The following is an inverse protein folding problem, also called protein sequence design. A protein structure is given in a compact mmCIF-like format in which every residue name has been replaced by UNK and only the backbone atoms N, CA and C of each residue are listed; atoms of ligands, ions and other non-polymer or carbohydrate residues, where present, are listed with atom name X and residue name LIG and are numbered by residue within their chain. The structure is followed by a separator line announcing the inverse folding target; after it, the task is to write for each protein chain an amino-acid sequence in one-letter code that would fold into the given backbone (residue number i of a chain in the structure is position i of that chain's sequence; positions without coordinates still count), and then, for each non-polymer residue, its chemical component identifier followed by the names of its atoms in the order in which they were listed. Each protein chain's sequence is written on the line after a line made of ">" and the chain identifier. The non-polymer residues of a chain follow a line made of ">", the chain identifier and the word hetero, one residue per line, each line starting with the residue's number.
data_IF_924362875083
#
_entry.id   IF_924362875083
#
_cell.length_a   1.000
_cell.length_b   1.000
_cell.length_c   1.000
_cell.angle_alpha   90.00
_cell.angle_beta   90.00
_cell.angle_gamma   90.00
#
_symmetry.space_group_name_H-M   'P 1'
#
loop_
_entity.id
_entity.type
_entity.pdbx_description
1 polymer ?
#
# COMPACT_ATOMS: atom_id res chain seq x y z
N UNK A 1 -0.98 2.41 -12.11
CA UNK A 1 0.88 2.09 -12.18
C UNK A 1 1.42 1.39 -10.95
N UNK A 2 1.73 0.17 -10.73
CA UNK A 2 1.75 -0.38 -9.47
C UNK A 2 3.42 -0.68 -9.45
N UNK A 3 4.34 -0.30 -8.50
CA UNK A 3 5.91 -0.76 -8.76
C UNK A 3 6.47 -1.72 -7.70
N UNK A 4 6.88 -2.78 -8.56
CA UNK A 4 7.46 -3.43 -7.54
C UNK A 4 8.98 -3.52 -7.46
N UNK A 5 9.51 -3.58 -6.48
CA UNK A 5 11.01 -3.24 -6.30
C UNK A 5 11.67 -4.21 -5.35
N UNK A 6 13.14 -4.14 -5.64
CA UNK A 6 14.01 -5.34 -4.34
C UNK A 6 14.67 -3.95 -3.72
N UNK A 7 14.26 -3.47 -2.34
CA UNK A 7 15.51 -2.50 -1.78
C UNK A 7 16.43 -3.15 -1.28
N UNK A 8 17.88 -2.41 -1.59
CA UNK A 8 18.88 -2.06 -1.03
C UNK A 8 19.06 -2.37 0.57
N UNK A 9 19.10 -3.10 1.46
CA UNK A 9 18.60 -2.61 3.05
C UNK A 9 19.75 -1.57 3.57
N UNK A 10 19.20 -0.99 3.97
CA UNK A 10 19.36 0.15 4.84
C UNK A 10 20.32 1.12 3.92
N UNK A 11 20.26 1.02 2.19
CA UNK A 11 20.60 2.02 1.52
C UNK A 11 19.59 2.96 0.72
N UNK A 12 19.43 3.78 1.86
CA UNK A 12 18.00 5.03 1.23
C UNK A 12 18.41 6.12 0.28
N UNK A 13 19.92 6.08 -0.39
CA UNK A 13 20.37 6.54 -1.39
C UNK A 13 20.45 6.29 -2.56
N UNK A 14 21.29 4.91 -2.74
CA UNK A 14 19.96 3.69 -3.78
C UNK A 14 18.93 3.55 -4.25
N UNK A 15 17.78 3.22 -2.72
CA UNK A 15 16.79 2.93 -3.36
C UNK A 15 16.08 4.65 -3.69
N UNK A 16 16.31 5.66 -3.30
CA UNK A 16 15.51 6.75 -3.73
C UNK A 16 16.01 6.50 -5.22
N UNK A 17 17.38 6.57 -6.07
CA UNK A 17 17.92 6.55 -7.17
C UNK A 17 17.45 5.66 -7.97
N UNK A 18 16.80 4.10 -7.49
CA UNK A 18 16.00 3.08 -8.07
C UNK A 18 14.99 3.48 -8.13
N UNK A 19 14.22 4.20 -7.34
CA UNK A 19 12.55 4.44 -7.34
C UNK A 19 12.56 5.70 -8.51
N UNK A 20 13.55 6.43 -8.51
CA UNK A 20 12.97 7.21 -9.56
C UNK A 20 13.85 6.82 -10.92
N UNK A 21 14.46 5.65 -10.86
CA UNK A 21 14.74 4.87 -12.06
C UNK A 21 13.39 4.52 -12.81
N UNK A 22 13.22 3.49 -12.13
CA UNK A 22 11.80 2.48 -12.10
C UNK A 22 10.65 3.67 -12.77
N UNK A 23 10.26 4.04 -11.83
CA UNK A 23 8.89 5.15 -12.37
C UNK A 23 9.75 6.01 -13.98
N UNK A 24 10.55 6.39 -13.90
CA UNK A 24 10.71 7.42 -15.36
C UNK A 24 11.02 6.39 -16.58
N UNK A 25 11.34 5.32 -16.12
CA UNK A 25 11.32 4.13 -17.28
C UNK A 25 10.42 3.91 -17.54
N UNK A 26 9.48 3.18 -16.60
CA UNK A 26 7.88 2.92 -16.77
C UNK A 26 6.89 3.44 -16.71
N UNK A 27 6.39 4.63 -16.31
CA UNK A 27 5.07 5.64 -16.50
C UNK A 27 4.77 6.02 -18.10
N UNK A 28 3.27 5.93 -18.31
CA UNK A 28 2.74 6.41 -19.79
C UNK A 28 2.67 7.11 -19.25
N UNK A 29 1.61 8.28 -20.40
CA UNK A 29 1.50 8.99 -20.80
C UNK A 29 -0.02 9.11 -20.40
N UNK A 30 -0.62 8.09 -20.05
CA UNK A 30 -1.93 7.83 -19.50
C UNK A 30 -2.35 7.32 -18.25
N UNK A 31 -1.07 7.42 -17.46
CA UNK A 31 -0.67 7.05 -16.18
C UNK A 31 -1.30 7.64 -15.22
N UNK A 32 -2.57 7.73 -14.37
CA UNK A 32 -2.88 8.37 -13.70
C UNK A 32 -2.42 8.84 -11.88
N UNK A 33 -2.14 7.42 -11.83
CA UNK A 33 -1.50 7.14 -10.02
C UNK A 33 -0.60 5.80 -9.86
N UNK A 34 0.18 6.08 -9.35
CA UNK A 34 1.69 5.15 -9.32
C UNK A 34 1.38 4.79 -7.54
N UNK A 35 1.43 3.46 -7.41
CA UNK A 35 1.70 2.86 -6.45
C UNK A 35 3.07 2.42 -5.93
N UNK A 36 3.95 2.81 -4.67
CA UNK A 36 4.71 2.04 -3.96
C UNK A 36 4.69 1.26 -2.69
N UNK A 37 5.84 0.37 -2.70
CA UNK A 37 5.61 -0.39 -1.29
C UNK A 37 5.86 -0.08 -0.59
N UNK A 38 5.77 -1.05 0.98
CA UNK A 38 5.98 -0.56 2.18
C UNK A 38 7.54 -0.46 2.35
N UNK A 39 7.86 0.57 3.25
CA UNK A 39 9.08 0.68 3.63
C UNK A 39 10.38 0.47 2.34
N UNK A 40 10.05 0.88 1.35
CA UNK A 40 10.91 0.83 0.22
C UNK A 40 12.35 1.90 0.50
N UNK A 41 12.36 2.89 1.04
CA UNK A 41 13.25 3.52 1.18
C UNK A 41 14.87 3.04 2.09
N UNK A 42 14.25 1.89 3.23
CA UNK A 42 15.17 1.05 3.55
C UNK A 42 15.15 -0.64 3.46
N UNK A 43 14.09 -0.89 3.10
CA UNK A 43 13.67 -2.35 2.83
C UNK A 43 13.47 -2.88 4.36
N UNK A 44 12.30 -3.97 4.35
CA UNK A 44 12.40 -4.43 5.76
C UNK A 44 13.67 -5.14 6.83
N UNK A 45 14.46 -4.12 7.46
CA UNK A 45 14.95 -4.07 8.25
C UNK A 45 15.26 -3.41 9.72
N UNK A 46 14.41 -3.49 10.34
CA UNK A 46 13.98 -2.57 11.66
C UNK A 46 15.48 -2.00 12.71
N UNK A 47 16.14 -2.52 12.03
CA UNK A 47 17.47 -2.24 12.95
C UNK A 47 17.71 -0.62 12.45
N UNK A 48 17.32 -0.22 11.19
CA UNK A 48 17.36 0.97 9.92
C UNK A 48 16.52 1.87 10.64
N UNK A 49 15.52 1.88 10.91
CA UNK A 49 14.16 2.30 11.03
C UNK A 49 14.60 3.67 11.65
N UNK A 50 15.22 3.92 12.60
CA UNK A 50 15.30 4.95 13.96
C UNK A 50 16.03 6.00 13.35
N UNK A 51 17.27 5.23 12.61
CA UNK A 51 18.40 6.18 11.72
C UNK A 51 18.06 6.49 10.18
N UNK A 52 17.16 6.19 9.78
CA UNK A 52 16.31 6.35 8.59
C UNK A 52 14.90 7.38 8.21
N UNK A 53 14.52 7.37 9.69
CA UNK A 53 13.37 8.37 9.79
C UNK A 53 13.60 9.73 9.68
N UNK A 54 12.72 10.82 8.90
CA UNK A 54 12.43 11.86 8.52
C UNK A 54 11.45 12.63 8.98
N UNK A 55 11.76 14.09 9.61
CA UNK A 55 10.20 14.67 9.94
C UNK A 55 9.71 15.14 8.62
N UNK A 56 8.23 15.07 8.83
CA UNK A 56 7.50 15.07 7.85
C UNK A 56 7.45 16.33 7.27
N UNK A 57 7.75 17.23 7.85
CA UNK A 57 8.10 19.15 7.45
C UNK A 57 9.67 18.83 6.84
N UNK A 58 10.26 18.32 6.63
CA UNK A 58 11.24 18.22 5.99
C UNK A 58 12.23 16.89 5.58
N UNK A 59 11.10 16.28 4.63
CA UNK A 59 11.31 15.14 4.39
C UNK A 59 12.23 15.34 3.13
N UNK A 60 13.02 14.30 2.85
CA UNK A 60 13.84 14.29 1.42
C UNK A 60 12.66 13.43 0.49
N UNK A 61 12.27 12.17 1.17
CA UNK A 61 11.42 11.31 0.31
C UNK A 61 10.06 11.80 0.20
N UNK A 62 9.48 12.77 0.60
CA UNK A 62 8.24 13.74 -0.20
C UNK A 62 9.07 14.95 -1.24
N UNK A 63 10.09 15.33 -0.90
CA UNK A 63 10.57 16.00 -1.75
C UNK A 63 10.69 15.24 -3.41
N UNK A 64 11.57 14.40 -3.03
CA UNK A 64 11.89 13.27 -4.51
C UNK A 64 10.46 12.94 -5.07
N UNK A 65 8.99 12.34 -3.99
CA UNK A 65 7.61 12.26 -4.97
C UNK A 65 7.29 13.10 -4.96
N UNK A 66 7.90 14.57 -4.53
CA UNK A 66 6.71 15.80 -5.24
C UNK A 66 7.14 16.20 -6.03
N UNK A 67 8.45 15.95 -6.92
CA UNK A 67 9.21 16.63 -8.06
C UNK A 67 8.77 15.29 -9.47
N UNK A 68 8.89 13.47 -8.36
CA UNK A 68 8.35 12.97 -9.72
C UNK A 68 6.95 13.10 -9.66
N UNK A 69 5.96 13.29 -8.69
CA UNK A 69 4.38 13.36 -9.59
C UNK A 69 4.32 14.64 -10.52
N UNK A 70 4.93 15.97 -9.92
CA UNK A 70 4.70 17.04 -10.63
C UNK A 70 6.13 16.87 -12.37
N UNK A 71 6.76 16.61 -12.97
CA UNK A 71 7.38 15.74 -13.48
C UNK A 71 6.50 15.01 -14.71
N UNK A 72 6.00 13.86 -13.84
CA UNK A 72 5.14 13.25 -15.03
C UNK A 72 3.72 13.85 -15.06
N UNK A 73 3.02 14.30 -14.28
CA UNK A 73 1.71 14.70 -14.14
C UNK A 73 1.19 13.60 -13.70
N UNK A 74 1.52 12.91 -12.30
CA UNK A 74 0.80 12.02 -12.05
C UNK A 74 0.63 12.30 -10.49
N UNK A 75 -0.41 11.51 -9.57
CA UNK A 75 -0.30 11.14 -8.32
C UNK A 75 0.03 10.35 -7.80
N UNK A 76 0.56 10.37 -6.84
CA UNK A 76 1.67 9.11 -6.04
C UNK A 76 1.03 9.14 -4.81
N UNK A 77 0.55 7.31 -4.53
CA UNK A 77 0.63 7.06 -3.00
C UNK A 77 1.83 6.24 -2.86
N UNK A 78 2.40 6.46 -2.26
CA UNK A 78 4.08 6.78 -1.46
C UNK A 78 4.47 5.67 -1.32
N UNK A 79 4.14 4.44 -0.88
CA UNK A 79 4.40 3.44 -0.71
C UNK A 79 4.60 3.92 1.35
N UNK A 80 5.76 3.39 1.34
CA UNK A 80 5.90 4.00 2.57
C UNK A 80 7.02 4.43 3.34
N UNK A 81 7.51 4.48 4.35
CA UNK A 81 8.98 5.45 4.84
C UNK A 81 8.46 5.52 6.63
N UNK A 82 9.32 5.50 7.34
CA UNK A 82 10.03 5.52 8.37
C UNK A 82 9.61 7.35 8.81
N UNK A 83 8.62 7.53 9.39
CA UNK A 83 8.42 9.25 9.46
C UNK A 83 8.57 9.50 11.18
N UNK A 84 9.13 10.63 11.13
CA UNK A 84 9.28 11.10 12.82
C UNK A 84 7.95 12.20 12.97
N UNK A 85 7.45 11.77 13.88
CA UNK A 85 6.38 12.80 14.65
C UNK A 85 6.80 13.24 16.27
N UNK A 86 7.28 14.31 16.47
CA UNK A 86 7.55 14.19 17.68
C UNK A 86 8.66 13.05 17.99
N UNK A 87 8.37 12.69 18.89
CA UNK A 87 9.60 11.92 19.87
C UNK A 87 9.11 10.70 19.34
N UNK A 88 8.21 10.65 18.62
CA UNK A 88 7.59 8.61 18.44
C UNK A 88 7.57 8.46 16.51
N UNK A 89 8.13 7.05 15.93
CA UNK A 89 8.68 7.19 15.00
C UNK A 89 7.03 6.61 14.07
N UNK A 90 6.90 6.08 12.67
CA UNK A 90 5.38 5.88 12.23
C UNK A 90 5.96 5.24 10.71
N UNK A 91 5.40 4.49 10.33
CA UNK A 91 5.71 3.59 9.19
C UNK A 91 4.31 4.39 8.57
N UNK A 92 4.75 5.48 7.26
CA UNK A 92 3.86 6.41 7.17
C UNK A 92 3.75 6.53 5.40
N UNK A 93 2.76 6.22 5.17
CA UNK A 93 2.55 6.47 3.62
C UNK A 93 2.25 7.66 3.30
N UNK A 94 2.58 9.01 2.37
CA UNK A 94 2.61 10.25 1.81
C UNK A 94 1.59 9.43 0.57
N UNK A 95 0.68 10.80 0.64
CA UNK A 95 0.19 10.70 -0.69
C UNK A 95 0.15 12.15 -1.75
N UNK A 96 0.76 11.91 -2.46
CA UNK A 96 1.21 12.99 -3.65
C UNK A 96 0.30 13.33 -4.70
N UNK A 97 -0.12 14.59 -4.49
CA UNK A 97 -1.22 15.01 -5.87
C UNK A 97 -0.29 15.41 -6.90
N UNK A 98 -0.55 14.94 -8.39
CA UNK A 98 0.20 15.28 -9.49
C UNK A 98 0.83 16.88 -9.79
N UNK A 99 0.59 17.77 -8.62
CA UNK A 99 0.63 19.17 -8.09
C UNK A 99 2.25 18.88 -7.74
N UNK A 100 2.35 18.03 -6.61
CA UNK A 100 3.30 17.54 -6.46
C UNK A 100 3.00 18.05 -4.36
N UNK A 101 2.08 18.04 -4.11
CA UNK A 101 1.25 18.58 -2.79
C UNK A 101 0.90 17.38 -2.34
N UNK A 102 1.41 17.40 -1.01
CA UNK A 102 1.39 16.48 -0.16
C UNK A 102 -0.42 16.50 0.37
N UNK A 103 -1.03 15.54 -0.18
CA UNK A 103 -2.35 15.64 0.10
C UNK A 103 -3.04 14.98 1.56
N UNK A 104 -2.42 14.02 1.96
CA UNK A 104 -2.94 12.85 3.01
C UNK A 104 -1.29 12.49 3.57
N UNK A 105 -1.40 11.86 4.32
CA UNK A 105 -0.86 10.71 4.92
C UNK A 105 -1.37 9.73 5.67
N UNK A 106 -0.83 8.21 5.83
CA UNK A 106 -1.59 7.25 6.45
C UNK A 106 -0.36 6.61 7.13
N UNK A 107 -0.56 6.30 8.19
CA UNK A 107 0.97 6.07 9.49
C UNK A 107 -0.22 4.49 9.82
N UNK A 108 0.36 3.52 9.76
CA UNK A 108 0.49 1.91 9.73
C UNK A 108 -0.53 1.70 10.90
N UNK A 109 -1.85 1.32 10.78
CA UNK A 109 -2.68 0.58 11.75
C UNK A 109 -2.33 -0.37 13.08
N UNK A 110 -1.72 -1.57 11.83
CA UNK A 110 -1.28 -2.54 13.02
C UNK A 110 -0.40 -3.18 12.79
N UNK A 111 0.73 -3.29 13.56
CA UNK A 111 2.21 -3.31 13.67
C UNK A 111 2.38 -5.00 13.83
N UNK A 112 3.35 -5.70 12.71
CA UNK A 112 3.79 -6.97 13.11
C UNK A 112 4.10 -7.14 13.97
N UNK A 113 3.96 -8.34 14.84
CA UNK A 113 4.30 -9.11 16.16
C UNK A 113 4.49 -10.40 16.65
N UNK A 114 4.53 -11.34 15.50
CA UNK A 114 4.38 -12.81 15.82
C UNK A 114 5.73 -12.93 14.93
N UNK A 115 6.04 -14.48 14.58
CA UNK A 115 7.40 -15.19 14.78
C UNK A 115 8.61 -14.79 14.83
N UNK A 116 8.67 -13.63 16.23
CA UNK A 116 9.77 -13.33 17.24
C UNK A 116 9.89 -11.85 16.38
N UNK A 117 9.33 -11.92 15.22
CA UNK A 117 9.26 -10.06 15.35
C UNK A 117 8.35 -9.23 16.53
N UNK A 118 9.29 -7.80 16.43
CA UNK A 118 8.25 -6.98 17.02
C UNK A 118 8.36 -5.32 16.76
N UNK A 119 7.68 -4.91 15.60
CA UNK A 119 7.70 -3.51 14.89
C UNK A 119 7.60 -2.72 15.67
N UNK A 120 6.43 -3.20 16.75
CA UNK A 120 6.16 -1.91 18.10
C UNK A 120 7.45 -1.73 18.38
N UNK A 121 8.30 -2.63 18.64
CA UNK A 121 9.92 -1.95 19.43
C UNK A 121 10.38 -0.67 18.97
N UNK A 122 10.08 -0.92 17.88
CA UNK A 122 10.82 0.34 16.89
C UNK A 122 10.00 1.33 16.63
N UNK A 123 8.83 1.34 15.98
CA UNK A 123 7.35 2.44 15.86
C UNK A 123 6.48 2.33 16.61
N UNK A 124 5.42 3.51 16.36
CA UNK A 124 4.36 3.39 16.68
C UNK A 124 3.10 3.23 16.14
N UNK A 125 2.37 2.27 16.61
CA UNK A 125 0.63 2.40 15.88
C UNK A 125 0.13 3.29 15.69
N UNK A 126 -1.06 3.63 15.05
CA UNK A 126 -1.82 4.63 14.88
C UNK A 126 -3.46 3.64 14.41
N UNK A 127 -3.87 4.26 15.04
CA UNK A 127 -5.71 4.02 14.98
C UNK A 127 -6.67 4.44 14.16
N UNK A 128 -6.23 5.45 13.30
CA UNK A 128 -6.57 6.30 12.28
C UNK A 128 -6.76 5.70 10.80
N UNK A 129 -7.43 4.97 10.49
CA UNK A 129 -7.71 4.81 9.00
C UNK A 129 -7.70 6.21 7.89
N UNK A 130 -7.28 5.94 6.97
CA UNK A 130 -7.31 7.04 5.56
C UNK A 130 -8.06 6.47 4.59
N UNK A 131 -9.18 7.19 4.31
CA UNK A 131 -9.81 7.16 2.64
C UNK A 131 -9.27 8.70 1.94
N UNK A 132 -8.57 8.62 1.00
CA UNK A 132 -8.22 9.83 0.36
C UNK A 132 -8.79 9.94 -0.85
N UNK A 133 -9.25 11.34 -1.13
CA UNK A 133 -10.05 11.39 -2.68
C UNK A 133 -9.07 12.12 -3.34
N UNK A 134 -8.53 11.41 -4.83
CA UNK A 134 -7.80 11.74 -5.79
C UNK A 134 -8.29 11.28 -7.02
N UNK A 135 -8.58 12.51 -7.34
CA UNK A 135 -9.22 13.16 -8.98
C UNK A 135 -11.13 12.40 -9.09
N UNK A 136 -11.18 12.27 -7.91
CA UNK A 136 -12.58 12.13 -7.72
C UNK A 136 -13.11 10.42 -7.38
N UNK A 137 -11.57 9.56 -7.03
CA UNK A 137 -11.85 8.29 -6.60
C UNK A 137 -11.10 8.40 -5.21
N UNK A 138 -12.01 7.41 -4.38
CA UNK A 138 -11.56 7.90 -3.05
C UNK A 138 -10.94 6.39 -2.53
N UNK A 139 -9.58 6.10 -2.69
CA UNK A 139 -8.56 4.85 -2.12
C UNK A 139 -8.48 4.87 -0.97
N UNK A 140 -8.60 3.95 -0.26
CA UNK A 140 -8.52 3.20 1.03
C UNK A 140 -7.05 2.54 1.31
N UNK A 141 -6.11 3.09 2.11
CA UNK A 141 -4.60 2.52 2.70
C UNK A 141 -4.27 1.66 3.26
N UNK A 142 -3.46 0.89 3.45
CA UNK A 142 -3.38 0.04 4.60
C UNK A 142 -1.93 -0.42 3.79
N UNK A 143 -1.18 -0.74 4.57
CA UNK A 143 0.23 -1.26 5.01
C UNK A 143 0.11 -3.01 5.53
N UNK A 144 0.98 -3.59 4.44
CA UNK A 144 1.22 -4.96 4.96
C UNK A 144 0.55 -5.80 5.79
N UNK A 145 0.60 -5.98 7.35
CA UNK A 145 0.16 -6.60 8.14
C UNK A 145 -1.40 -6.36 8.27
N UNK A 146 -1.71 -4.79 8.25
CA UNK A 146 -3.52 -4.31 8.03
C UNK A 146 -4.32 -5.23 7.14
N UNK A 147 -3.45 -6.38 5.91
CA UNK A 147 -4.35 -6.56 5.45
C UNK A 147 -5.01 -8.40 6.17
N UNK A 148 -4.27 -8.51 7.32
CA UNK A 148 -5.31 -9.51 8.15
C UNK A 148 -6.78 -9.30 9.25
N UNK A 149 -6.82 -7.44 9.00
CA UNK A 149 -7.91 -7.24 9.61
C UNK A 149 -9.08 -6.80 9.04
N UNK A 150 -9.85 -7.53 8.35
CA UNK A 150 -11.08 -7.66 7.96
C UNK A 150 -11.82 -6.32 8.12
N UNK A 151 -12.25 -5.79 9.27
CA UNK A 151 -12.55 -4.69 10.07
C UNK A 151 -12.35 -3.40 8.98
N UNK A 152 -11.03 -3.36 9.00
CA UNK A 152 -10.58 -1.79 8.49
C UNK A 152 -10.95 -2.02 7.27
N UNK A 153 -10.64 -2.96 6.32
CA UNK A 153 -11.30 -2.83 4.90
C UNK A 153 -12.91 -2.64 5.22
N UNK A 154 -13.49 -3.28 5.97
CA UNK A 154 -15.34 -3.27 5.75
C UNK A 154 -15.04 -1.53 6.29
N UNK A 155 -14.89 -0.95 7.11
CA UNK A 155 -14.96 0.68 7.50
C UNK A 155 -14.47 1.06 6.47
N UNK A 156 -13.77 1.14 5.51
CA UNK A 156 -13.74 1.65 4.15
C UNK A 156 -14.68 1.81 3.43
N UNK A 157 -15.19 0.50 3.34
CA UNK A 157 -16.56 -0.05 2.09
C UNK A 157 -17.47 0.40 2.94
N UNK A 158 -17.46 0.61 4.19
CA UNK A 158 -18.86 1.49 4.28
C UNK A 158 -19.36 3.07 4.63
N UNK A 159 -17.70 3.37 3.46
CA UNK A 159 -17.53 4.67 3.44
C UNK A 159 -17.59 4.96 1.79
N UNK A 160 -17.61 3.74 1.21
CA UNK A 160 -17.74 4.00 0.28
C UNK A 160 -16.78 4.16 -0.85
N UNK A 161 -15.58 3.38 -0.23
CA UNK A 161 -14.70 2.98 -0.96
C UNK A 161 -14.72 2.70 -2.75
N UNK A 162 -13.57 3.16 -3.50
CA UNK A 162 -13.89 3.02 -4.66
C UNK A 162 -12.67 2.14 -4.97
N UNK A 163 -11.14 2.22 -4.30
CA UNK A 163 -10.42 1.04 -5.01
C UNK A 163 -9.66 1.27 -3.42
N UNK A 164 -9.30 -0.02 -3.60
CA UNK A 164 -8.40 -0.29 -1.76
C UNK A 164 -6.91 -0.83 -2.46
N UNK A 165 -5.30 -0.25 -1.64
CA UNK A 165 -4.67 -0.48 -1.56
C UNK A 165 -3.71 -1.25 -0.31
N UNK A 166 -2.79 -2.46 -0.62
CA UNK A 166 -2.05 -2.48 0.63
C UNK A 166 -0.48 -2.86 -0.10
N UNK A 167 0.16 -1.96 0.78
CA UNK A 167 1.64 -1.82 0.43
C UNK A 167 2.27 -2.48 1.33
N UNK A 168 2.76 -3.48 0.88
CA UNK A 168 3.54 -4.22 1.62
C UNK A 168 5.17 -4.62 1.52
N UNK A 169 6.11 -5.28 2.65
CA UNK A 169 7.29 -6.12 2.65
C UNK A 169 7.58 -7.55 2.77
N UNK A 170 6.78 -8.20 1.91
CA UNK A 170 5.99 -9.69 2.61
C UNK A 170 6.62 -10.46 2.60
N UNK A 171 7.07 -11.40 3.71
CA UNK A 171 7.66 -12.29 3.44
C UNK A 171 7.13 -14.02 2.22
N UNK A 172 8.11 -14.19 1.55
CA UNK A 172 7.91 -15.52 0.52
C UNK A 172 7.30 -16.78 1.37
N UNK A 173 7.74 -16.68 2.61
CA UNK A 173 7.32 -18.14 3.26
C UNK A 173 5.75 -18.39 3.26
N UNK A 174 5.17 -17.10 2.72
CA UNK A 174 3.62 -16.21 3.46
C UNK A 174 2.95 -15.73 1.79
N UNK A 175 3.29 -16.75 0.84
CA UNK A 175 2.44 -16.45 0.10
C UNK A 175 0.58 -17.00 -0.23
N UNK A 176 0.42 -18.47 0.28
CA UNK A 176 -1.00 -18.53 0.26
C UNK A 176 -1.57 -17.36 1.05
N UNK A 177 -1.22 -16.73 2.21
CA UNK A 177 -2.39 -15.98 3.15
C UNK A 177 -1.79 -14.80 2.31
N UNK A 178 -0.99 -14.27 1.41
CA UNK A 178 -0.98 -12.73 0.84
C UNK A 178 -2.29 -12.86 -0.26
N UNK A 179 -2.29 -13.83 -0.85
CA UNK A 179 -2.85 -14.41 -2.52
C UNK A 179 -4.43 -14.37 -1.92
N UNK A 180 -4.51 -15.56 -0.37
CA UNK A 180 -5.73 -15.47 -0.45
C UNK A 180 -6.69 -14.07 0.34
N UNK A 181 -6.49 -13.56 1.21
CA UNK A 181 -6.14 -12.12 2.13
C UNK A 181 -6.29 -10.95 0.81
N UNK A 182 -5.57 -10.92 -0.35
CA UNK A 182 -5.57 -9.97 -1.42
C UNK A 182 -6.80 -9.44 -1.95
N UNK A 183 -7.41 -11.18 -2.49
CA UNK A 183 -8.78 -12.05 -3.31
C UNK A 183 -9.68 -11.16 -2.35
N UNK A 184 -9.78 -12.28 -1.28
CA UNK A 184 -11.20 -11.87 -0.28
C UNK A 184 -10.83 -10.14 -0.17
N UNK A 185 -9.93 -9.39 -0.19
CA UNK A 185 -10.83 -8.08 -0.11
C UNK A 185 -11.16 -7.69 -0.75
N UNK A 186 -10.93 -7.88 -2.26
CA UNK A 186 -11.72 -7.20 -3.60
C UNK A 186 -12.84 -7.99 -3.49
N UNK A 187 -13.30 -8.99 -3.44
CA UNK A 187 -14.49 -9.58 -3.34
C UNK A 187 -15.17 -9.20 -2.42
N UNK A 188 -15.02 -9.71 -1.37
CA UNK A 188 -15.87 -9.30 -0.05
C UNK A 188 -16.33 -7.96 -0.15
N UNK A 189 -15.55 -6.62 -0.25
CA UNK A 189 -15.93 -5.86 -0.28
C UNK A 189 -16.36 -4.75 -2.04
N UNK A 190 -16.17 -5.99 -2.88
CA UNK A 190 -16.74 -5.55 -4.45
C UNK A 190 -16.06 -4.14 -4.76
N UNK A 191 -14.80 -4.53 -4.38
CA UNK A 191 -13.69 -3.26 -5.05
C UNK A 191 -12.47 -3.91 -5.33
N UNK A 192 -12.33 -2.62 -6.44
CA UNK A 192 -10.62 -3.01 -7.17
C UNK A 192 -9.41 -2.93 -6.03
N UNK A 193 -8.78 -3.63 -6.18
CA UNK A 193 -7.71 -3.53 -5.15
C UNK A 193 -5.84 -3.93 -5.29
N UNK A 194 -5.11 -3.27 -4.96
CA UNK A 194 -4.13 -2.79 -5.56
C UNK A 194 -3.42 -3.71 -4.34
N UNK A 195 -2.76 -5.12 -4.73
CA UNK A 195 -1.77 -5.48 -3.60
C UNK A 195 -0.46 -5.71 -3.97
N UNK A 196 0.43 -4.54 -3.52
CA UNK A 196 1.60 -4.57 -3.77
C UNK A 196 2.76 -4.87 -2.66
N UNK A 197 3.70 -5.86 -3.35
CA UNK A 197 4.91 -5.71 -2.20
C UNK A 197 6.36 -6.01 -2.78
N UNK A 198 6.98 -5.83 -1.98
CA UNK A 198 8.60 -5.74 -2.40
C UNK A 198 9.20 -7.18 -3.14
N UNK A 199 10.60 -6.87 -4.11
CA UNK A 199 10.95 -8.32 -4.34
C UNK A 199 11.89 -8.08 -3.53
N UNK A 200 13.28 -9.11 -3.53
CA UNK A 200 14.59 -9.40 -3.01
C UNK A 200 14.31 -9.76 -1.41
N UNK A 201 15.89 -9.49 -1.39
CA UNK A 201 16.47 -9.96 0.36
C UNK A 201 15.45 -8.84 1.29
N UNK A 202 15.51 -9.93 2.05
CA UNK A 202 14.84 -8.80 3.77
C UNK A 202 15.67 -9.34 4.83
N UNK A 203 16.13 -8.53 5.82
CA UNK A 203 16.86 -8.94 6.76
C UNK A 203 16.87 -10.40 7.18
N UNK A 204 17.32 -11.10 8.07
CA UNK A 204 17.66 -12.62 8.20
C UNK A 204 18.06 -13.62 6.93
N UNK A 205 18.45 -13.24 6.03
CA UNK A 205 18.62 -14.16 4.39
C UNK A 205 17.04 -14.62 3.90
N UNK A 206 16.24 -13.84 4.47
CA UNK A 206 14.94 -14.28 3.61
C UNK A 206 14.77 -13.35 2.75
N UNK A 207 13.41 -13.63 2.13
CA UNK A 207 13.14 -12.76 0.74
C UNK A 207 11.37 -12.82 0.77
N UNK A 208 11.22 -11.05 -0.03
CA UNK A 208 9.92 -10.66 -0.15
C UNK A 208 9.12 -11.41 -1.38
N UNK A 209 8.18 -11.51 -1.43
CA UNK A 209 7.58 -12.29 -1.78
C UNK A 209 7.34 -11.77 -3.60
N UNK A 210 7.69 -10.87 -3.69
CA UNK A 210 7.19 -10.40 -5.36
C UNK A 210 6.23 -10.36 -6.35
N UNK A 211 5.05 -11.01 -5.55
CA UNK A 211 4.02 -10.95 -6.36
C UNK A 211 2.86 -10.12 -5.87
N UNK A 212 3.47 -8.57 -6.61
CA UNK A 212 2.43 -7.51 -6.91
C UNK A 212 1.35 -8.16 -8.11
N UNK A 213 0.09 -7.38 -7.56
CA UNK A 213 -1.05 -7.47 -8.29
C UNK A 213 -2.21 -6.71 -8.01
N UNK A 214 -2.69 -6.38 -9.27
CA UNK A 214 -3.89 -5.55 -9.36
C UNK A 214 -5.06 -6.29 -10.00
N UNK A 215 -6.45 -6.94 -8.86
CA UNK A 215 -6.80 -7.20 -8.68
C UNK A 215 -8.54 -6.71 -8.68
N UNK A 216 -9.43 -7.41 -9.60
CA UNK A 216 -10.78 -6.59 -10.20
C UNK A 216 -11.29 -6.92 -8.43
N UNK A 217 -12.52 -6.81 -8.47
CA UNK A 217 -13.94 -6.15 -7.98
C UNK A 217 -14.57 -7.81 -7.74
N UNK A 218 -14.38 -8.68 -9.03
CA UNK A 218 -14.73 -10.18 -8.76
C UNK A 218 -13.65 -10.95 -8.51
N UNK A 219 -12.55 -10.72 -7.76
CA UNK A 219 -11.33 -10.97 -7.79
C UNK A 219 -10.33 -11.93 -9.00
N UNK A 220 -10.10 -11.27 -10.12
CA UNK A 220 -9.75 -11.96 -10.93
C UNK A 220 -8.80 -11.06 -11.38
N UNK A 221 -7.56 -11.23 -11.81
CA UNK A 221 -6.14 -10.55 -11.56
C UNK A 221 -6.20 -9.58 -13.21
N UNK A 222 -6.08 -8.36 -12.71
CA UNK A 222 -6.10 -7.87 -14.08
C UNK A 222 -4.49 -7.42 -15.06
N UNK A 223 -3.66 -7.68 -13.58
CA UNK A 223 -1.80 -7.54 -14.05
C UNK A 223 -1.42 -8.29 -12.73
N UNK A 224 -0.44 -8.73 -13.00
CA UNK A 224 0.42 -9.32 -11.54
C UNK A 224 2.18 -9.31 -12.32
N UNK A 225 2.65 -9.26 -11.53
CA UNK A 225 4.11 -9.60 -11.68
C UNK A 225 4.95 -10.55 -10.45
N UNK A 226 5.20 -11.62 -10.66
CA UNK A 226 5.59 -12.71 -10.04
C UNK A 226 6.59 -12.97 -9.29
N UNK A 227 7.81 -12.03 -10.06
CA UNK A 227 9.12 -12.05 -9.25
C UNK A 227 10.06 -11.14 -10.03
N UNK A 228 11.10 -10.30 -9.28
CA UNK A 228 12.24 -9.40 -9.91
C UNK A 228 11.24 -7.96 -9.52
N UNK A 229 11.86 -6.83 -10.41
CA UNK A 229 11.45 -5.29 -10.26
C UNK A 229 11.01 -5.00 -12.06
N UNK A 230 9.68 -4.03 -11.63
CA UNK A 230 9.34 -3.76 -12.39
C UNK A 230 7.94 -2.94 -12.04
N UNK A 231 6.89 -2.66 -13.07
CA UNK A 231 5.76 -2.29 -12.84
C UNK A 231 4.74 -2.70 -13.62
N UNK A 232 3.74 -2.88 -13.17
CA UNK A 232 2.54 -3.07 -13.95
C UNK A 232 1.66 -2.28 -13.84
N UNK A 233 0.64 -2.44 -14.81
CA UNK A 233 -1.05 -1.47 -15.22
C UNK A 233 -1.69 -2.47 -15.28
N UNK A 234 -2.98 -1.63 -15.20
CA UNK A 234 -4.14 -1.59 -15.61
C UNK A 234 -5.05 -0.31 -15.35
N UNK A 235 -5.88 -0.41 -16.50
CA UNK A 235 -6.96 0.52 -16.47
C UNK A 235 -8.52 0.52 -15.88
N UNK A 236 -8.73 0.96 -14.60
CA UNK A 236 -9.61 0.90 -13.89
C UNK A 236 -11.09 1.43 -14.56
N UNK A 237 -12.12 0.51 -14.41
CA UNK A 237 -13.56 1.37 -14.88
C UNK A 237 -14.24 0.91 -13.54
N UNK A 238 -14.70 2.20 -13.14
CA UNK A 238 -15.49 2.32 -11.51
C UNK A 238 -17.09 2.28 -12.54
N UNK A 239 -17.02 2.73 -13.65
CA UNK A 239 -18.54 2.56 -14.08
C UNK A 239 -18.81 1.55 -13.72
N UNK A 240 -18.29 0.20 -14.51
CA UNK A 240 -18.68 -1.33 -14.77
C UNK A 240 -18.25 -1.69 -12.64
N UNK A 241 -18.08 -1.38 -11.93
CA UNK A 241 -17.61 -1.76 -10.56
C UNK A 241 -19.23 -1.54 -10.31
N UNK A 242 -19.50 0.18 -10.07
CA UNK A 242 -21.02 0.42 -9.40
C UNK A 242 -22.18 0.06 -10.59
N UNK A 243 -21.83 -0.57 -11.59
CA UNK A 243 -22.93 -1.47 -12.33
C UNK A 243 -22.84 -2.66 -11.76
N UNK A 244 -21.70 -3.54 -10.90
CA UNK A 244 -21.69 -4.58 -10.47
C UNK A 244 -22.63 -3.93 -9.38
N UNK A 245 -22.14 -3.49 -8.39
CA UNK A 245 -22.68 -3.18 -7.26
C UNK A 245 -24.16 -2.88 -6.96
N UNK A 246 -24.44 -2.26 -8.33
CA UNK A 246 -26.41 -2.31 -8.39
C UNK A 246 -27.51 -3.49 -8.79
N UNK A 247 -26.36 -4.77 -9.12
CA UNK A 247 -26.72 -5.97 -9.36
C UNK A 247 -26.59 -6.59 -8.22
N UNK A 248 -25.13 -6.68 -8.16
CA UNK A 248 -25.08 -7.48 -6.70
C UNK A 248 -24.75 -6.86 -5.46
N UNK A 249 -26.42 -6.91 -4.82
CA UNK A 249 -26.20 -5.86 -3.95
C UNK A 249 -26.50 -6.57 -1.95
N UNK A 250 -24.98 -7.43 -2.15
CA UNK A 250 -24.82 -8.11 -0.86
C UNK A 250 -23.95 -7.07 -0.08
N UNK A 251 -23.57 -5.80 -0.60
CA UNK A 251 -22.92 -4.53 0.79
C UNK A 251 -24.21 -3.99 1.35
N UNK A 252 -25.15 -4.26 0.76
CA UNK A 252 -26.37 -3.76 1.33
C UNK A 252 -27.29 -4.82 3.26
N UNK A 253 -26.81 -5.86 2.52
CA UNK A 253 -27.00 -6.87 3.55
C UNK A 253 -25.71 -6.91 4.69
N UNK A 254 -25.04 -5.55 4.85
CA UNK A 254 -24.16 -5.84 5.83
C UNK A 254 -24.80 -4.96 7.07
N UNK A 255 -24.58 -6.22 8.16
CA UNK A 255 -24.88 -5.81 9.75
C UNK A 255 -23.55 -4.99 10.37
N UNK A 256 -23.92 -3.86 10.72
CA UNK A 256 -23.09 -3.73 11.76
C UNK A 256 -22.31 -4.09 12.71
N UNK A 257 -23.24 -4.81 13.78
CA UNK A 257 -23.23 -5.55 14.70
C UNK A 257 -23.37 -6.91 14.92
N UNK A 258 -23.32 -8.06 14.99
CA UNK A 258 -23.72 -9.14 15.31
C UNK A 258 -23.52 -9.55 17.13
N UNK A 259 -25.02 -9.93 16.89
CA UNK A 259 -24.84 -10.14 19.14
C UNK A 259 -24.73 -12.13 18.94
N UNK A 260 -24.00 -12.59 19.18
CA UNK A 260 -22.85 -14.12 19.45
C UNK A 260 -23.71 -14.41 20.46
N UNK A 261 -24.64 -15.35 20.27
CA UNK A 261 -25.25 -15.99 21.11
C UNK A 261 -24.30 -17.55 22.14
N UNK A 262 -24.24 -17.71 23.52
CA UNK A 262 -22.99 -18.87 23.77
C UNK A 262 -24.46 -19.89 24.34
N UNK A 263 -24.29 -20.58 24.22
CA UNK A 263 -25.50 -21.86 25.00
C UNK A 263 -24.56 -23.03 25.55
#
# INVERSE_FOLDING_TARGET
>A
MAVQMSSVLGDKSKNIEKIQTLISNSVKSDTDVIFLPEVWTVGWACKYFKESAEDISDSNVINVLSELAKKHKVNIIGGSFICKKGEKLYNTCPVINRQGELVATYDKCHLFSYYGDNEGAYITECSNPVLVNIDGVRIGLTICYDIRFPELYRAYTLKGVDLMVNMAAWGSKKEIPWVTMTHSRAVENQCYFVALTQSGAIENGEFNLGKSTIIDYKGDNLAEITSGEGAIFATIDFEEQNAFRAKCTVLKDIHEQYQVKEF
#
